data_IF_795977746239
#
_entry.id   IF_795977746239
#
_cell.length_a   1.000
_cell.length_b   1.000
_cell.length_c   1.000
_cell.angle_alpha   90.00
_cell.angle_beta   90.00
_cell.angle_gamma   90.00
#
_symmetry.space_group_name_H-M   'P 1'
#
loop_
_entity.id
_entity.type
_entity.pdbx_description
1 polymer ?
#
# COMPACT_ATOMS: atom_id res chain seq x y z
N UNK A 1 1.58 -17.94 -18.35
CA UNK A 1 2.70 -17.19 -18.59
C UNK A 1 3.33 -17.99 -17.59
N UNK A 2 4.99 -18.14 -17.91
CA UNK A 2 5.76 -18.75 -16.68
C UNK A 2 6.51 -17.94 -16.20
N UNK A 3 7.47 -17.79 -15.05
CA UNK A 3 8.20 -17.32 -14.00
C UNK A 3 8.91 -16.29 -15.17
N UNK A 4 9.49 -16.71 -15.93
CA UNK A 4 10.36 -16.09 -16.94
C UNK A 4 10.04 -14.91 -17.58
N UNK A 5 9.01 -15.45 -18.30
CA UNK A 5 7.75 -14.05 -19.33
C UNK A 5 7.20 -13.37 -17.84
N UNK A 6 6.74 -13.63 -16.28
CA UNK A 6 6.64 -12.77 -15.56
C UNK A 6 7.52 -11.42 -15.30
N UNK A 7 8.70 -12.33 -15.03
CA UNK A 7 9.94 -11.23 -14.40
C UNK A 7 9.98 -10.37 -15.54
N UNK A 8 10.11 -11.10 -16.66
CA UNK A 8 10.55 -9.79 -17.80
C UNK A 8 9.38 -8.96 -17.84
N UNK A 9 8.11 -9.10 -18.17
CA UNK A 9 6.93 -8.02 -17.80
C UNK A 9 6.71 -7.64 -16.87
N UNK A 10 7.72 -7.81 -15.56
CA UNK A 10 7.36 -6.49 -14.48
C UNK A 10 8.30 -6.04 -14.45
N UNK A 11 10.10 -6.42 -15.28
CA UNK A 11 10.83 -5.71 -14.53
C UNK A 11 11.82 -6.33 -13.81
N UNK A 12 11.40 -7.35 -12.94
CA UNK A 12 12.10 -7.95 -12.12
C UNK A 12 12.61 -9.38 -11.72
N UNK A 13 13.46 -10.18 -11.07
CA UNK A 13 14.42 -11.30 -11.33
C UNK A 13 13.26 -12.40 -11.51
N UNK A 14 13.56 -13.31 -11.93
CA UNK A 14 12.89 -14.69 -11.65
C UNK A 14 13.01 -15.20 -10.38
N UNK A 15 14.00 -15.08 -9.75
CA UNK A 15 14.47 -15.47 -8.28
C UNK A 15 13.07 -14.55 -7.43
N UNK A 16 12.80 -13.46 -7.42
CA UNK A 16 11.62 -12.63 -6.71
C UNK A 16 10.52 -13.01 -7.49
N UNK A 17 9.89 -13.47 -8.82
CA UNK A 17 8.95 -13.96 -8.71
C UNK A 17 8.36 -15.48 -7.86
N UNK A 18 10.06 -16.09 -8.11
CA UNK A 18 9.60 -17.62 -7.25
C UNK A 18 9.70 -16.93 -5.91
N UNK A 19 9.85 -16.20 -5.48
CA UNK A 19 9.83 -15.69 -3.75
C UNK A 19 8.81 -15.28 -2.84
N UNK A 20 7.82 -14.61 -4.32
CA UNK A 20 6.46 -14.18 -4.19
C UNK A 20 5.52 -15.13 -4.66
N UNK A 21 5.66 -16.13 -4.76
CA UNK A 21 5.07 -17.26 -5.48
C UNK A 21 5.06 -18.66 -4.52
N UNK A 22 6.24 -18.57 -3.38
CA UNK A 22 6.21 -19.53 -2.37
C UNK A 22 5.82 -18.50 -0.88
N UNK A 23 5.52 -17.48 -1.58
CA UNK A 23 4.55 -16.77 -0.33
C UNK A 23 5.43 -15.96 1.01
N UNK A 24 6.83 -15.95 0.42
CA UNK A 24 7.83 -15.13 0.91
C UNK A 24 8.11 -13.81 1.01
N UNK A 25 8.67 -13.06 1.92
CA UNK A 25 8.84 -11.80 2.15
C UNK A 25 9.25 -11.13 1.09
N UNK A 26 8.54 -9.93 -0.02
CA UNK A 26 9.80 -9.11 -0.74
C UNK A 26 9.22 -7.74 -0.76
N UNK A 27 9.61 -6.70 -1.78
CA UNK A 27 9.26 -5.44 -1.10
C UNK A 27 7.92 -4.96 -1.64
N UNK A 28 7.08 -4.12 -1.13
CA UNK A 28 5.96 -3.71 -1.43
C UNK A 28 6.05 -3.45 -2.61
N UNK A 29 6.78 -2.77 -3.62
CA UNK A 29 6.50 -2.24 -4.63
C UNK A 29 6.99 -3.39 -5.63
N UNK A 30 7.92 -4.69 -5.61
CA UNK A 30 7.66 -5.69 -6.48
C UNK A 30 6.74 -6.72 -6.21
N UNK A 31 5.82 -6.78 -5.21
CA UNK A 31 4.72 -7.15 -5.41
C UNK A 31 3.61 -6.83 -5.89
N UNK A 32 3.39 -4.62 -5.17
CA UNK A 32 2.54 -4.46 -6.52
C UNK A 32 2.64 -4.42 -8.01
N UNK A 33 4.04 -4.14 -8.06
CA UNK A 33 4.29 -4.64 -9.69
C UNK A 33 3.61 -6.05 -10.28
N UNK A 34 3.72 -6.59 -9.51
CA UNK A 34 3.51 -8.51 -9.94
C UNK A 34 2.15 -7.89 -10.01
N UNK A 35 1.12 -7.14 -9.11
CA UNK A 35 -0.29 -7.62 -8.74
C UNK A 35 -1.11 -6.55 -10.04
N UNK A 36 -0.15 -5.94 -10.58
CA UNK A 36 -0.24 -4.76 -11.26
C UNK A 36 -0.36 -5.25 -12.67
N UNK A 37 0.62 -6.19 -13.32
CA UNK A 37 0.50 -7.05 -14.57
C UNK A 37 0.18 -8.06 -14.81
N UNK A 38 -1.02 -8.61 -13.42
CA UNK A 38 -2.16 -9.25 -13.33
C UNK A 38 -3.24 -9.31 -13.27
N UNK A 39 -3.37 -7.33 -13.46
CA UNK A 39 -4.34 -7.00 -12.94
C UNK A 39 -5.75 -7.67 -11.73
N UNK A 40 -4.50 -7.65 -10.46
CA UNK A 40 -4.99 -8.29 -9.23
C UNK A 40 -5.23 -7.08 -8.41
N UNK A 41 -4.90 -5.93 -8.24
CA UNK A 41 -5.12 -4.65 -7.43
C UNK A 41 -6.43 -5.02 -7.22
N UNK A 42 -7.61 -5.00 -7.92
CA UNK A 42 -8.79 -4.51 -7.27
C UNK A 42 -8.89 -5.59 -6.29
N UNK A 43 -8.20 -6.66 -5.63
CA UNK A 43 -8.64 -7.17 -4.11
C UNK A 43 -8.76 -6.62 -2.78
N UNK A 44 -7.38 -5.42 -3.00
CA UNK A 44 -6.93 -4.77 -2.56
C UNK A 44 -8.06 -3.48 -2.38
N UNK A 45 -8.87 -3.16 -3.12
CA UNK A 45 -9.99 -2.03 -3.22
C UNK A 45 -10.66 -1.68 -1.99
N UNK A 46 -11.39 -2.75 -1.31
CA UNK A 46 -11.84 -2.79 -0.54
C UNK A 46 -11.26 -2.25 0.88
N UNK A 47 -9.87 -2.85 1.12
CA UNK A 47 -8.51 -2.73 2.29
C UNK A 47 -7.87 -1.47 1.71
N UNK A 48 -7.78 -0.84 0.93
CA UNK A 48 -7.30 0.58 0.13
C UNK A 48 -8.55 1.53 1.26
N UNK A 49 -9.86 1.83 0.65
CA UNK A 49 -10.87 2.36 1.02
C UNK A 49 -11.02 2.43 2.39
N UNK A 50 -11.05 1.42 2.80
CA UNK A 50 -11.40 1.37 4.62
C UNK A 50 -9.98 2.31 5.22
N UNK A 51 -8.76 2.09 4.71
CA UNK A 51 -7.41 2.78 5.66
C UNK A 51 -7.42 4.16 5.07
N UNK A 52 -7.61 4.19 3.87
CA UNK A 52 -7.71 5.94 3.42
C UNK A 52 -8.71 6.73 4.15
N UNK A 53 -9.73 6.11 4.01
CA UNK A 53 -11.25 6.76 4.95
C UNK A 53 -10.93 6.78 6.63
N UNK A 54 -9.99 5.64 7.25
CA UNK A 54 -9.39 5.82 8.38
C UNK A 54 -8.56 7.11 8.35
N UNK A 55 -7.67 7.36 7.69
CA UNK A 55 -6.60 8.21 7.69
C UNK A 55 -7.09 9.94 7.67
N UNK A 56 -8.08 9.97 6.61
CA UNK A 56 -9.14 10.76 6.61
C UNK A 56 -9.60 11.14 7.61
N UNK A 57 -10.14 10.62 8.65
CA UNK A 57 -10.30 10.49 9.82
C UNK A 57 -9.91 10.74 10.64
N UNK A 58 -8.68 10.76 10.69
CA UNK A 58 -7.35 10.91 11.65
C UNK A 58 -6.96 12.26 11.48
N UNK A 59 -6.53 12.75 10.19
CA UNK A 59 -6.87 14.04 9.76
C UNK A 59 -7.38 15.40 10.38
N UNK A 60 -8.83 14.51 10.12
CA UNK A 60 -9.75 15.93 9.90
C UNK A 60 -9.96 16.24 11.54
N UNK A 61 -9.65 14.88 12.74
CA UNK A 61 -9.48 15.23 14.06
C UNK A 61 -8.46 15.82 14.74
N UNK A 62 -7.10 15.79 14.02
CA UNK A 62 -5.87 16.63 14.15
C UNK A 62 -6.15 18.12 13.82
N UNK A 63 -7.11 18.40 12.86
CA UNK A 63 -6.96 19.93 12.10
C UNK A 63 -8.38 20.53 13.32
N UNK A 64 -9.07 19.84 13.84
CA UNK A 64 -10.34 20.42 14.30
C UNK A 64 -9.96 20.50 15.96
N UNK A 65 -8.81 19.92 16.45
CA UNK A 65 -8.37 20.43 17.75
C UNK A 65 -8.26 21.93 17.83
N UNK A 66 -8.91 23.15 18.73
CA UNK A 66 -8.48 24.07 18.81
C UNK A 66 -7.18 24.42 19.30
N UNK A 67 -6.06 25.39 18.79
CA UNK A 67 -5.42 25.80 19.45
C UNK A 67 -5.67 25.99 20.91
N UNK A 68 -5.46 25.45 22.07
CA UNK A 68 -5.61 26.00 23.68
C UNK A 68 -5.15 27.57 23.85
N UNK A 69 -5.75 28.16 23.79
CA UNK A 69 -5.67 29.83 23.79
C UNK A 69 -5.24 29.78 25.51
N UNK A 70 -3.86 30.37 25.69
CA UNK A 70 -3.08 30.42 26.92
C UNK A 70 -4.53 31.40 27.52
N UNK A 71 -4.62 30.65 28.69
CA UNK A 71 -5.49 31.84 29.60
C UNK A 71 -4.85 33.13 30.14
N UNK A 72 -5.05 33.78 29.58
CA UNK A 72 -4.50 35.57 29.86
C UNK A 72 -4.87 35.96 31.75
N UNK A 73 -4.53 34.91 32.31
CA UNK A 73 -4.50 35.45 33.97
C UNK A 73 -3.53 35.94 34.20
N UNK A 74 -3.05 37.37 33.99
CA UNK A 74 -1.81 37.40 34.55
C UNK A 74 -1.88 39.24 34.55
#
# INVERSE_FOLDING_TARGET
MDQAELALRTGLSRSTISTIENGKSVTTEALFTVLAQLNLLHYFSAVLDTQLALADNQQQRKARKPKAELSNDF
#
